data_IF_791937980973
#
_entry.id   IF_791937980973
#
_cell.length_a   1.000
_cell.length_b   1.000
_cell.length_c   1.000
_cell.angle_alpha   90.00
_cell.angle_beta   90.00
_cell.angle_gamma   90.00
#
_symmetry.space_group_name_H-M   'P 1'
#
loop_
_entity.id
_entity.type
_entity.pdbx_description
1 polymer ?
#
# COMPACT_ATOMS: atom_id res chain seq x y z
N UNK A 1 -18.04 2.39 79.46
CA UNK A 1 -18.95 3.62 79.55
C UNK A 1 -18.94 4.42 78.49
N UNK A 2 -20.50 3.85 77.50
CA UNK A 2 -21.59 4.77 77.65
C UNK A 2 -21.24 6.31 77.38
N UNK A 3 -21.45 6.50 76.31
CA UNK A 3 -22.79 6.87 75.83
C UNK A 3 -22.50 7.64 74.12
N UNK A 4 -23.19 7.52 73.22
CA UNK A 4 -24.48 7.58 72.86
C UNK A 4 -24.97 9.34 73.11
N UNK A 5 -25.32 9.74 71.92
CA UNK A 5 -26.59 11.05 71.32
C UNK A 5 -25.97 11.13 69.90
N UNK A 6 -26.56 10.37 69.14
CA UNK A 6 -27.87 10.60 68.09
C UNK A 6 -28.54 12.40 68.27
N UNK A 7 -28.58 12.77 66.59
CA UNK A 7 -29.44 13.42 66.28
C UNK A 7 -28.85 14.17 65.00
N UNK A 8 -29.31 13.70 63.82
CA UNK A 8 -29.92 13.69 62.82
C UNK A 8 -30.16 15.28 62.38
N UNK A 9 -29.98 14.95 60.85
CA UNK A 9 -30.67 16.22 59.63
C UNK A 9 -30.08 15.53 58.28
N UNK A 10 -31.30 15.04 57.67
CA UNK A 10 -31.84 14.63 56.55
C UNK A 10 -31.35 16.28 55.54
N UNK A 11 -30.16 15.98 54.30
CA UNK A 11 -30.86 16.27 53.24
C UNK A 11 -30.76 15.44 51.96
N UNK A 12 -31.76 15.08 51.97
CA UNK A 12 -32.41 14.08 50.51
C UNK A 12 -32.20 15.56 49.36
N UNK A 13 -30.71 15.86 48.54
CA UNK A 13 -30.68 16.38 47.29
C UNK A 13 -30.41 15.21 46.20
N UNK A 14 -31.60 14.87 46.02
CA UNK A 14 -31.95 14.04 44.49
C UNK A 14 -31.26 14.82 43.80
N UNK A 15 -30.71 14.62 43.51
CA UNK A 15 -29.85 15.70 42.00
C UNK A 15 -30.23 14.58 40.99
N UNK A 16 -31.42 14.62 40.25
CA UNK A 16 -31.44 14.47 39.12
C UNK A 16 -30.57 14.47 37.89
N UNK A 17 -30.14 12.69 37.86
CA UNK A 17 -29.78 12.43 36.61
C UNK A 17 -30.40 13.10 35.40
N UNK A 18 -30.22 14.36 34.90
CA UNK A 18 -31.03 14.52 33.66
C UNK A 18 -30.02 14.00 32.67
N UNK A 19 -30.17 12.48 32.05
CA UNK A 19 -29.99 12.03 30.89
C UNK A 19 -29.93 13.03 29.93
N UNK A 20 -28.36 14.00 29.29
CA UNK A 20 -28.22 14.44 29.07
C UNK A 20 -28.18 13.96 27.07
N UNK A 21 -29.61 13.86 26.21
CA UNK A 21 -29.11 14.15 25.29
C UNK A 21 -28.21 15.18 24.60
N UNK A 22 -27.66 14.60 23.72
CA UNK A 22 -26.63 15.60 22.98
C UNK A 22 -25.45 16.38 23.68
N UNK A 23 -24.31 15.82 23.97
CA UNK A 23 -22.78 16.54 24.76
C UNK A 23 -22.26 17.00 23.57
N UNK A 24 -22.73 17.78 22.54
CA UNK A 24 -22.13 19.33 21.67
C UNK A 24 -22.17 20.28 22.59
N UNK A 25 -20.85 20.14 22.79
CA UNK A 25 -20.31 21.74 23.23
C UNK A 25 -20.24 22.58 22.07
N UNK A 26 -21.19 23.52 22.89
CA UNK A 26 -21.15 24.92 22.26
C UNK A 26 -19.40 25.18 21.60
N UNK A 27 -19.14 25.43 20.18
CA UNK A 27 -17.76 25.59 19.83
C UNK A 27 -17.18 24.33 19.30
N UNK A 28 -17.47 23.33 19.64
CA UNK A 28 -16.65 22.21 18.73
C UNK A 28 -16.88 22.22 17.67
N UNK A 29 -16.09 22.64 16.84
CA UNK A 29 -16.20 22.88 15.27
C UNK A 29 -15.86 21.40 14.64
N UNK A 30 -17.48 20.60 14.42
CA UNK A 30 -17.60 19.14 13.79
C UNK A 30 -16.37 19.16 12.59
N UNK A 31 -15.42 18.47 12.55
CA UNK A 31 -14.57 18.11 11.72
C UNK A 31 -14.95 17.83 10.34
N UNK A 32 -14.70 19.30 9.65
CA UNK A 32 -15.81 19.07 7.99
C UNK A 32 -15.52 17.46 7.62
N UNK A 33 -16.78 16.97 7.46
CA UNK A 33 -16.67 15.50 6.79
C UNK A 33 -15.65 14.81 5.10
N UNK A 34 -15.02 14.87 5.44
CA UNK A 34 -14.27 14.59 4.56
C UNK A 34 -14.71 13.95 3.45
N UNK A 35 -14.98 14.36 2.01
CA UNK A 35 -15.44 13.50 0.90
C UNK A 35 -14.02 12.78 0.74
N UNK A 36 -14.43 11.86 1.15
CA UNK A 36 -13.94 10.19 0.85
C UNK A 36 -13.28 10.30 -0.63
N UNK A 37 -14.70 10.56 -1.36
CA UNK A 37 -13.79 9.95 -3.40
C UNK A 37 -13.23 11.11 -3.73
N UNK A 38 -13.11 12.40 -3.45
CA UNK A 38 -12.65 13.61 -4.23
C UNK A 38 -11.65 13.57 -3.51
N UNK A 39 -10.97 13.12 -2.32
CA UNK A 39 -9.77 13.28 -1.63
C UNK A 39 -9.02 12.12 -2.15
N UNK A 40 -9.59 10.98 -2.57
CA UNK A 40 -9.05 9.59 -3.05
C UNK A 40 -8.48 10.06 -4.75
N UNK A 41 -9.34 10.43 -5.69
CA UNK A 41 -8.83 11.10 -6.49
C UNK A 41 -7.71 11.98 -6.67
N UNK A 42 -7.83 12.67 -5.76
CA UNK A 42 -6.22 14.17 -5.84
C UNK A 42 -5.31 13.52 -5.47
N UNK A 43 -5.39 12.55 -4.18
CA UNK A 43 -4.09 11.63 -4.13
C UNK A 43 -3.84 10.90 -5.10
N UNK A 44 -4.46 10.18 -5.94
CA UNK A 44 -4.38 9.44 -7.34
C UNK A 44 -3.45 10.23 -8.22
N UNK A 45 -4.17 11.57 -8.33
CA UNK A 45 -3.51 12.08 -9.58
C UNK A 45 -2.00 12.78 -8.92
N UNK A 46 -1.60 12.85 -8.07
CA UNK A 46 -0.53 13.34 -7.57
C UNK A 46 0.73 12.13 -7.73
N UNK A 47 -0.16 11.53 -6.99
CA UNK A 47 0.62 9.59 -7.06
C UNK A 47 0.64 8.85 -8.63
N UNK A 48 -0.22 8.82 -9.31
CA UNK A 48 -0.05 7.70 -10.32
C UNK A 48 1.02 8.44 -11.67
N UNK A 49 1.27 9.73 -11.41
CA UNK A 49 2.25 9.64 -12.54
C UNK A 49 3.31 9.77 -12.15
N UNK A 50 3.92 9.59 -11.00
CA UNK A 50 5.07 9.14 -10.45
C UNK A 50 5.64 7.86 -10.90
N UNK A 51 4.45 6.68 -11.08
CA UNK A 51 5.18 5.66 -11.16
C UNK A 51 5.74 5.51 -13.07
N UNK A 52 5.20 6.17 -13.96
CA UNK A 52 5.26 6.21 -15.02
C UNK A 52 7.02 6.66 -15.32
N UNK A 53 7.35 5.31 -16.29
CA UNK A 53 8.77 5.84 -16.96
C UNK A 53 9.26 4.21 -16.84
N UNK A 54 10.55 4.28 -17.30
CA UNK A 54 11.97 3.11 -17.06
C UNK A 54 12.51 2.91 -15.78
N UNK A 55 12.76 2.29 -15.17
CA UNK A 55 12.89 2.10 -13.58
C UNK A 55 14.03 1.08 -13.37
N UNK A 56 14.95 1.22 -12.61
CA UNK A 56 15.94 -0.20 -12.30
C UNK A 56 15.31 -0.36 -10.54
N UNK A 57 15.70 -1.66 -10.68
CA UNK A 57 15.33 -2.48 -9.50
C UNK A 57 16.38 -2.22 -8.91
N UNK A 58 16.70 -1.32 -8.45
CA UNK A 58 18.26 -0.68 -7.74
C UNK A 58 18.68 -1.72 -6.78
N UNK A 59 18.07 -2.02 -5.38
CA UNK A 59 18.28 -3.00 -4.36
C UNK A 59 16.48 -3.84 -4.65
N UNK A 60 16.82 -4.79 -4.38
CA UNK A 60 15.61 -6.09 -4.03
C UNK A 60 16.15 -6.61 -2.61
N UNK A 61 15.37 -6.53 -1.63
CA UNK A 61 15.55 -6.62 0.06
C UNK A 61 14.95 -8.02 -0.45
N UNK A 62 15.52 -9.00 0.62
CA UNK A 62 15.01 -10.31 0.63
C UNK A 62 14.75 -10.33 1.96
N UNK A 63 13.62 -11.00 2.37
CA UNK A 63 14.13 -11.98 3.89
C UNK A 63 13.72 -13.27 3.67
N UNK A 64 14.21 -14.06 4.17
CA UNK A 64 14.98 -15.53 3.93
C UNK A 64 13.67 -16.60 4.50
N UNK A 65 13.55 -15.84 5.63
CA UNK A 65 12.41 -16.46 6.07
C UNK A 65 10.72 -16.59 6.00
N UNK A 66 10.33 -15.50 5.13
CA UNK A 66 8.88 -15.19 4.15
C UNK A 66 8.68 -15.82 3.05
N UNK A 67 10.48 -16.26 2.31
CA UNK A 67 9.99 -17.00 1.43
C UNK A 67 9.27 -18.42 1.47
N UNK A 68 8.13 -18.14 0.53
CA UNK A 68 7.33 -19.18 0.48
C UNK A 68 8.14 -20.42 -0.34
N UNK A 69 8.41 -21.63 -0.03
CA UNK A 69 9.25 -22.86 -1.14
C UNK A 69 10.62 -22.09 -1.21
N UNK A 70 11.01 -21.30 0.12
CA UNK A 70 12.76 -20.89 -0.05
C UNK A 70 13.67 -22.22 -0.45
N UNK A 71 13.66 -23.13 -0.23
CA UNK A 71 14.14 -24.65 -0.56
C UNK A 71 14.87 -24.41 -2.57
N UNK A 72 14.35 -24.34 -2.93
CA UNK A 72 15.20 -23.99 -4.36
C UNK A 72 15.67 -23.07 -5.00
N UNK A 73 15.57 -21.90 -3.95
CA UNK A 73 16.50 -20.87 -4.52
C UNK A 73 17.58 -20.11 -3.77
N UNK A 74 18.10 -21.56 -3.00
CA UNK A 74 19.19 -21.71 -1.86
C UNK A 74 19.51 -20.20 -1.05
N UNK A 75 18.45 -19.21 -0.86
CA UNK A 75 18.62 -18.26 -0.28
C UNK A 75 18.48 -18.70 1.45
N UNK A 76 19.31 -18.57 1.86
CA UNK A 76 19.35 -19.24 3.52
C UNK A 76 19.47 -17.90 4.45
N UNK A 77 19.76 -16.97 4.08
CA UNK A 77 19.87 -15.59 4.50
C UNK A 77 19.37 -14.59 4.13
N UNK A 78 18.45 -13.43 5.08
CA UNK A 78 18.38 -11.70 4.03
C UNK A 78 19.54 -11.60 3.36
N UNK A 79 19.01 -11.18 1.76
CA UNK A 79 19.59 -11.12 1.06
C UNK A 79 19.11 -9.81 0.23
N UNK A 80 20.64 -9.02 -0.35
CA UNK A 80 20.15 -7.51 -1.37
C UNK A 80 20.73 -8.38 -2.50
N UNK A 81 19.14 -8.23 -3.98
CA UNK A 81 19.90 -8.18 -5.29
C UNK A 81 20.06 -6.55 -5.61
N UNK A 82 20.94 -6.58 -6.63
CA UNK A 82 21.11 -5.19 -6.84
C UNK A 82 21.33 -5.05 -8.38
N UNK A 83 20.47 -3.83 -9.00
CA UNK A 83 20.26 -3.53 -10.47
C UNK A 83 19.81 -5.00 -11.12
N UNK A 84 18.98 -5.76 -10.06
CA UNK A 84 18.25 -6.74 -10.39
C UNK A 84 17.35 -6.99 -11.95
N UNK A 85 16.53 -6.21 -11.96
CA UNK A 85 15.42 -5.59 -13.43
C UNK A 85 15.43 -4.81 -13.69
N UNK A 86 15.01 -4.32 -14.57
CA UNK A 86 14.68 -2.94 -15.47
C UNK A 86 12.51 -3.39 -15.44
N UNK A 87 11.76 -2.44 -14.76
CA UNK A 87 10.97 -2.04 -15.09
C UNK A 87 10.27 -1.18 -16.07
N UNK A 88 9.09 -1.37 -16.77
CA UNK A 88 9.44 -0.15 -17.50
C UNK A 88 7.64 0.21 -17.53
N UNK A 89 6.95 1.21 -17.04
CA UNK A 89 5.43 1.41 -16.63
C UNK A 89 4.95 2.43 -17.88
N UNK A 90 3.99 2.37 -18.58
CA UNK A 90 2.67 3.34 -18.93
C UNK A 90 1.39 3.59 -18.30
N UNK A 91 0.54 3.78 -18.53
CA UNK A 91 -1.31 4.14 -18.46
C UNK A 91 -1.16 2.89 -19.03
N UNK A 92 -2.23 2.28 -18.04
CA UNK A 92 -3.02 0.52 -19.07
C UNK A 92 -3.76 1.00 -20.24
N UNK A 93 -3.80 0.92 -21.41
CA UNK A 93 -3.72 1.03 -22.61
C UNK A 93 -5.58 0.22 -22.98
N UNK A 94 -5.97 -0.82 -21.76
CA UNK A 94 -6.79 -1.67 -21.27
C UNK A 94 -7.01 -1.56 -20.53
N UNK A 95 -8.41 -0.35 -19.26
CA UNK A 95 -8.71 -0.44 -18.22
C UNK A 95 -9.03 -1.93 -18.21
N UNK A 96 -9.02 -2.18 -17.02
CA UNK A 96 -10.26 -3.24 -16.52
C UNK A 96 -11.43 -2.92 -15.88
N UNK A 97 -11.80 -1.33 -15.39
CA UNK A 97 -12.23 -0.65 -14.89
C UNK A 97 -13.68 0.03 -15.89
N UNK A 98 -14.90 -0.05 -15.99
CA UNK A 98 -15.52 0.42 -16.91
C UNK A 98 -16.50 0.97 -16.39
N UNK A 99 -16.93 2.30 -16.58
CA UNK A 99 -15.81 3.31 -16.65
C UNK A 99 -14.53 3.75 -15.93
N UNK A 100 -13.60 4.23 -16.86
CA UNK A 100 -12.24 4.18 -16.32
C UNK A 100 -12.55 5.04 -14.90
N UNK A 101 -11.75 4.41 -14.07
CA UNK A 101 -12.05 5.38 -12.43
C UNK A 101 -11.08 6.16 -11.76
N UNK A 102 -11.30 7.51 -11.99
CA UNK A 102 -9.85 8.15 -11.62
C UNK A 102 -9.16 7.64 -9.97
N UNK A 103 -9.89 7.18 -9.56
CA UNK A 103 -9.69 6.50 -8.21
C UNK A 103 -8.81 5.27 -8.26
N UNK A 104 -8.96 4.58 -9.48
CA UNK A 104 -8.10 3.13 -9.08
C UNK A 104 -7.32 3.37 -10.80
N UNK A 105 -6.01 4.62 -10.60
CA UNK A 105 -5.09 4.08 -12.16
C UNK A 105 -4.97 2.95 -12.22
N UNK A 106 -4.71 2.49 -13.26
CA UNK A 106 -4.25 1.19 -13.96
C UNK A 106 -2.98 1.69 -14.77
N UNK A 107 -2.29 0.45 -14.61
CA UNK A 107 -0.69 0.57 -15.47
C UNK A 107 -0.76 -0.60 -15.68
N UNK A 108 0.04 -0.78 -17.19
CA UNK A 108 0.87 -1.65 -18.41
C UNK A 108 2.29 -1.48 -18.30
N UNK A 109 3.03 -2.67 -18.22
CA UNK A 109 4.13 -2.55 -18.81
C UNK A 109 5.04 -3.73 -18.80
N UNK A 110 5.97 -3.85 -18.90
CA UNK A 110 6.97 -4.91 -18.61
C UNK A 110 8.26 -5.36 -17.80
N UNK A 111 8.48 -5.78 -17.51
CA UNK A 111 9.61 -6.39 -16.39
C UNK A 111 10.36 -7.33 -17.21
N UNK A 112 12.17 -6.91 -17.43
CA UNK A 112 12.97 -6.93 -17.91
C UNK A 112 13.85 -7.79 -16.87
N UNK A 113 14.69 -8.96 -16.98
CA UNK A 113 15.14 -9.74 -16.20
C UNK A 113 16.02 -10.42 -17.03
N UNK A 114 17.41 -9.99 -17.12
CA UNK A 114 18.97 -10.24 -17.96
C UNK A 114 18.53 -10.10 -19.08
N UNK A 115 18.15 -10.63 -20.30
CA UNK A 115 17.68 -10.72 -21.83
C UNK A 115 16.00 -10.90 -21.82
N UNK A 116 14.93 -11.27 -20.54
CA UNK A 116 13.97 -11.81 -20.84
C UNK A 116 12.96 -10.87 -20.45
N UNK A 117 11.62 -10.44 -20.85
CA UNK A 117 10.80 -9.69 -20.80
C UNK A 117 9.32 -9.74 -20.44
N UNK A 118 8.53 -9.69 -19.80
CA UNK A 118 7.27 -10.07 -19.30
C UNK A 118 6.78 -9.00 -19.19
N UNK A 119 5.06 -9.36 -19.32
CA UNK A 119 4.14 -8.27 -19.53
C UNK A 119 3.88 -7.88 -18.36
N UNK A 120 3.44 -7.04 -17.25
CA UNK A 120 2.85 -6.68 -16.50
C UNK A 120 1.69 -6.05 -16.22
N UNK A 121 1.16 -5.86 -14.70
CA UNK A 121 -0.56 -4.94 -14.77
C UNK A 121 -0.15 -4.74 -12.93
N UNK A 122 -0.97 -3.55 -13.00
CA UNK A 122 -1.61 -3.73 -11.75
C UNK A 122 -2.55 -2.29 -11.88
N UNK A 123 -3.12 -1.70 -10.82
CA UNK A 123 -3.52 -0.89 -10.22
C UNK A 123 -3.47 -0.33 -8.92
N UNK A 124 -3.53 0.85 -8.83
CA UNK A 124 -3.10 1.50 -7.54
C UNK A 124 -4.77 1.86 -6.66
N UNK A 125 -4.52 1.19 -5.81
CA UNK A 125 -5.53 1.77 -4.28
C UNK A 125 -5.11 2.31 -3.22
N UNK A 126 -5.48 3.68 -2.47
CA UNK A 126 -5.36 4.54 -1.72
C UNK A 126 -5.24 3.92 -0.75
N UNK A 127 -3.86 4.16 0.17
CA UNK A 127 -3.95 3.41 1.97
C UNK A 127 -4.82 4.44 2.36
N UNK A 128 -5.76 3.94 3.31
CA UNK A 128 -6.35 4.64 3.96
C UNK A 128 -5.61 5.65 4.84
N UNK A 129 -4.48 4.76 5.62
CA UNK A 129 -3.42 6.02 6.40
C UNK A 129 -3.22 7.07 5.74
N UNK A 130 -2.94 7.32 4.92
CA UNK A 130 -2.40 8.23 3.70
C UNK A 130 -3.56 9.12 3.46
N UNK A 131 -4.79 8.51 3.62
CA UNK A 131 -6.22 8.96 3.19
C UNK A 131 -6.66 10.36 4.00
N UNK A 132 -6.28 9.66 5.33
CA UNK A 132 -7.04 10.45 6.13
C UNK A 132 -5.84 11.10 7.27
N UNK A 133 -4.73 10.64 7.45
CA UNK A 133 -3.72 11.53 8.28
C UNK A 133 -2.41 11.86 7.08
N UNK A 134 -2.37 11.32 5.75
CA UNK A 134 -1.01 11.62 4.76
C UNK A 134 0.10 11.25 5.72
N UNK A 135 0.25 9.90 6.29
CA UNK A 135 0.87 9.37 6.61
C UNK A 135 1.90 8.32 6.22
N UNK A 136 2.78 7.63 5.91
CA UNK A 136 2.95 6.33 5.16
C UNK A 136 2.82 6.25 3.83
N UNK A 137 2.76 5.15 2.97
CA UNK A 137 3.19 5.23 1.88
C UNK A 137 1.70 5.38 1.37
N UNK A 138 1.68 5.74 -0.46
CA UNK A 138 0.32 6.81 -0.58
C UNK A 138 -0.57 5.67 -1.27
N UNK A 139 -0.20 4.77 -1.46
CA UNK A 139 -0.90 3.64 -2.29
C UNK A 139 -0.60 1.80 -1.90
N UNK A 140 -1.44 1.01 -1.59
CA UNK A 140 -1.47 -0.30 -2.46
C UNK A 140 -1.72 -0.63 -3.33
N UNK A 141 -0.90 -2.18 -3.87
CA UNK A 141 -1.44 -2.26 -5.69
C UNK A 141 -0.53 -4.45 -4.98
N UNK A 142 -1.74 -5.18 -5.77
CA UNK A 142 -0.81 -6.36 -6.76
C UNK A 142 -0.54 -5.80 -7.79
N UNK A 143 0.56 -7.07 -8.07
CA UNK A 143 1.82 -6.28 -8.91
C UNK A 143 1.82 -8.07 -9.86
N UNK A 144 1.47 -8.47 -10.71
CA UNK A 144 1.57 -9.35 -11.32
C UNK A 144 1.44 -9.18 -12.95
N UNK A 145 1.85 -10.67 -13.54
CA UNK A 145 2.04 -11.11 -14.86
C UNK A 145 1.00 -10.09 -15.90
N UNK A 146 0.75 -10.05 -16.93
CA UNK A 146 -0.03 -9.92 -17.84
C UNK A 146 -0.26 -10.51 -19.25
N UNK A 147 0.20 -11.57 -19.28
CA UNK A 147 0.35 -12.65 -20.33
C UNK A 147 -1.24 -12.34 -20.59
N UNK A 148 -1.68 -12.64 -22.04
CA UNK A 148 -2.83 -13.75 -22.72
C UNK A 148 -2.90 -14.47 -22.18
N UNK A 149 -4.38 -15.19 -22.04
CA UNK A 149 -4.61 -16.35 -21.86
C UNK A 149 -3.99 -17.46 -22.98
N UNK A 150 -3.60 -18.32 -22.38
CA UNK A 150 -3.73 -19.63 -23.19
C UNK A 150 -1.90 -19.51 -23.58
N UNK A 151 -1.47 -18.36 -23.74
CA UNK A 151 0.03 -17.76 -24.15
C UNK A 151 1.53 -17.92 -23.50
N UNK A 152 0.92 -18.44 -22.24
CA UNK A 152 2.46 -18.49 -21.45
C UNK A 152 2.70 -19.91 -21.18
N UNK A 153 4.47 -20.06 -21.37
CA UNK A 153 4.79 -21.26 -21.21
C UNK A 153 5.79 -20.88 -19.90
N UNK A 154 6.00 -21.50 -18.54
CA UNK A 154 6.52 -20.46 -17.42
C UNK A 154 8.29 -21.12 -17.81
N UNK A 155 9.07 -19.94 -17.86
CA UNK A 155 10.42 -20.24 -17.96
C UNK A 155 10.99 -19.65 -16.64
N UNK A 156 12.60 -20.25 -16.69
CA UNK A 156 13.16 -20.15 -15.24
C UNK A 156 13.71 -18.52 -14.52
N UNK A 157 13.86 -17.30 -15.75
CA UNK A 157 13.31 -16.51 -14.98
C UNK A 157 12.44 -15.48 -14.49
N UNK A 158 10.95 -15.93 -15.21
CA UNK A 158 9.75 -15.53 -14.78
C UNK A 158 9.00 -16.44 -13.14
N UNK A 159 9.77 -17.85 -13.38
CA UNK A 159 9.32 -18.56 -12.18
C UNK A 159 10.31 -17.71 -11.09
N UNK A 160 11.87 -17.06 -10.84
CA UNK A 160 12.71 -16.89 -10.08
C UNK A 160 11.69 -15.20 -9.66
N UNK A 161 10.96 -14.72 -10.34
CA UNK A 161 10.29 -13.60 -10.44
C UNK A 161 9.36 -14.31 -9.13
N UNK A 162 8.35 -15.22 -9.36
CA UNK A 162 7.04 -15.18 -8.64
C UNK A 162 8.00 -15.90 -7.20
N UNK A 163 8.72 -16.86 -7.57
CA UNK A 163 9.59 -17.78 -6.22
C UNK A 163 10.30 -16.40 -5.26
N UNK A 164 10.48 -15.42 -5.71
CA UNK A 164 11.05 -14.55 -4.83
C UNK A 164 9.98 -13.87 -4.60
N UNK A 165 9.44 -13.51 -4.91
CA UNK A 165 7.82 -12.62 -4.96
C UNK A 165 7.68 -10.98 -5.16
N UNK A 166 8.64 -11.17 -6.03
CA UNK A 166 9.25 -10.24 -7.07
C UNK A 166 7.46 -9.37 -7.75
N UNK A 167 7.25 -10.98 -8.34
CA UNK A 167 5.80 -10.86 -9.24
C UNK A 167 4.73 -11.63 -8.07
N UNK A 168 3.22 -11.30 -8.44
CA UNK A 168 2.59 -12.07 -7.79
C UNK A 168 2.53 -11.95 -6.60
N UNK A 169 2.61 -10.46 -5.88
CA UNK A 169 2.69 -10.29 -4.58
C UNK A 169 2.21 -8.74 -4.60
N UNK A 170 1.64 -8.30 -3.48
CA UNK A 170 1.10 -7.28 -2.68
C UNK A 170 2.45 -6.27 -2.11
N UNK A 171 1.98 -5.10 -2.57
CA UNK A 171 2.93 -4.03 -2.40
C UNK A 171 2.06 -2.58 -1.65
N UNK A 172 3.23 -1.69 -0.99
CA UNK A 172 2.86 -0.71 -0.50
C UNK A 172 3.93 0.36 -1.25
N UNK A 173 3.14 1.21 -1.95
CA UNK A 173 3.79 2.42 -2.77
C UNK A 173 3.84 3.29 -2.07
N UNK A 174 5.51 3.81 -2.33
CA UNK A 174 5.80 4.93 -2.07
C UNK A 174 6.13 6.01 -2.84
N UNK A 175 6.23 6.64 -3.30
CA UNK A 175 7.07 8.17 -3.98
C UNK A 175 7.29 9.30 -3.41
N UNK A 176 8.43 9.90 -3.48
CA UNK A 176 8.67 11.39 -3.01
C UNK A 176 8.41 12.03 -4.34
N UNK A 177 7.63 13.05 -5.15
CA UNK A 177 7.63 13.94 -5.54
C UNK A 177 8.51 14.67 -6.32
N UNK A 178 9.04 14.15 -7.94
CA UNK A 178 10.29 14.91 -8.33
C UNK A 178 11.47 14.46 -8.19
N UNK A 179 11.59 12.73 -7.26
CA UNK A 179 12.56 12.11 -6.70
C UNK A 179 12.81 11.44 -7.71
N UNK A 180 14.00 10.92 -8.82
CA UNK A 180 13.91 9.79 -9.95
C UNK A 180 14.07 8.38 -8.37
N UNK A 181 13.43 8.36 -7.26
CA UNK A 181 13.13 6.75 -6.29
C UNK A 181 12.10 6.46 -6.23
N UNK A 182 11.49 5.44 -6.40
CA UNK A 182 10.11 4.99 -6.16
C UNK A 182 11.07 3.83 -5.10
N UNK A 183 10.16 3.29 -4.17
CA UNK A 183 10.28 2.38 -3.28
C UNK A 183 9.02 1.46 -2.90
N UNK A 184 8.85 0.10 -3.24
CA UNK A 184 7.75 -0.72 -3.03
C UNK A 184 8.16 -1.67 -1.70
N UNK A 185 6.98 -1.66 -1.07
CA UNK A 185 7.88 -2.47 0.30
C UNK A 185 6.44 -3.53 0.21
N UNK A 186 6.79 -4.87 0.16
CA UNK A 186 6.20 -6.06 0.28
C UNK A 186 5.56 -6.30 1.85
N UNK A 187 4.05 -6.53 1.30
CA UNK A 187 3.45 -7.20 2.27
C UNK A 187 3.14 -8.17 2.99
N UNK A 188 3.08 -9.25 2.23
CA UNK A 188 3.14 -10.67 2.42
C UNK A 188 4.45 -12.22 2.06
N UNK A 189 4.77 -11.56 1.28
CA UNK A 189 6.40 -13.08 1.18
C UNK A 189 7.42 -12.37 1.52
N UNK A 190 8.30 -12.76 0.58
CA UNK A 190 9.76 -13.05 0.76
C UNK A 190 10.41 -11.05 0.43
N UNK A 191 9.34 -10.55 -0.49
CA UNK A 191 10.44 -9.20 -0.65
C UNK A 191 9.70 -8.70 0.75
N UNK A 192 11.02 -8.19 0.73
CA UNK A 192 10.83 -6.37 2.49
C UNK A 192 10.73 -5.36 1.90
N UNK A 193 11.10 -4.79 0.45
CA UNK A 193 11.68 -3.70 0.02
C UNK A 193 12.10 -4.27 -1.66
N UNK A 194 11.78 -3.05 -1.98
CA UNK A 194 12.16 -2.96 -3.65
C UNK A 194 12.39 -1.52 -3.62
N UNK A 195 13.84 -0.78 -4.16
CA UNK A 195 14.44 0.57 -4.02
C UNK A 195 14.66 0.61 -5.57
N UNK A 196 13.89 1.47 -6.63
CA UNK A 196 14.03 1.74 -7.90
C UNK A 196 14.61 2.78 -7.68
N UNK A 197 14.90 3.02 -9.00
CA UNK A 197 15.81 4.29 -9.61
C UNK A 197 15.61 4.78 -11.39
N UNK A 198 14.74 5.43 -11.24
CA UNK A 198 14.48 5.80 -12.34
C UNK A 198 16.02 6.34 -13.91
N UNK A 199 15.54 5.37 -14.93
CA UNK A 199 16.50 5.71 -16.17
C UNK A 199 16.83 7.05 -16.66
N UNK A 200 17.61 7.74 -16.22
CA UNK A 200 17.81 9.25 -17.33
C UNK A 200 17.24 9.23 -18.79
#
# INVERSE_FOLDING_TARGET
MKKLYLLALSCLLLTQCKKGEDGTRPGEEVPAKIDIEKRTVEIMKETAPQAIGTWVLQEVHINATKLYGAQPLGIRKDTVFKDFATLKLYPATRARYKPVQAKHPEFEGTITLKNKTYPVYFSLLVNPDYLFRSEGPQAFFLFDFNFPDGTRIPEEEDKLLKDLGVVGDNFSFQVQPKAPLMVWKGLNRGVKEIVFKKVQ
#
